data_IF_100999866878
#
_entry.id   IF_100999866878
#
_cell.length_a   1.000
_cell.length_b   1.000
_cell.length_c   1.000
_cell.angle_alpha   90.00
_cell.angle_beta   90.00
_cell.angle_gamma   90.00
#
_symmetry.space_group_name_H-M   'P 1'
#
loop_
_entity.id
_entity.type
_entity.pdbx_description
1 polymer ?
#
# COMPACT_ATOMS: atom_id res chain seq x y z
N UNK A 1 -10.43 -2.37 24.33
CA UNK A 1 -9.63 -3.83 23.31
C UNK A 1 -11.53 -4.34 23.26
N UNK A 2 -12.06 -4.74 24.62
CA UNK A 2 -13.32 -5.27 24.30
C UNK A 2 -14.61 -4.70 23.18
N UNK A 3 -14.54 -3.41 22.95
CA UNK A 3 -15.39 -2.79 22.19
C UNK A 3 -14.83 -3.07 20.90
N UNK A 4 -13.79 -2.81 20.06
CA UNK A 4 -13.51 -2.97 18.79
C UNK A 4 -13.35 -4.34 18.22
N UNK A 5 -13.57 -5.64 19.59
CA UNK A 5 -14.32 -6.81 19.08
C UNK A 5 -15.43 -7.44 19.04
N UNK A 6 -16.25 -6.36 19.94
CA UNK A 6 -17.57 -7.59 20.00
C UNK A 6 -18.85 -5.73 20.07
N UNK A 7 -18.37 -4.84 19.90
CA UNK A 7 -18.96 -3.59 20.11
C UNK A 7 -19.87 -3.60 18.51
N UNK A 8 -20.57 -2.65 18.59
CA UNK A 8 -21.41 -2.23 17.22
C UNK A 8 -20.52 -1.68 16.38
N UNK A 9 -20.97 -1.30 15.00
CA UNK A 9 -20.00 -0.31 14.17
C UNK A 9 -19.85 1.15 14.46
N UNK A 10 -20.86 1.81 14.98
CA UNK A 10 -20.93 3.05 15.88
C UNK A 10 -20.18 3.00 16.79
N UNK A 11 -19.85 2.09 17.79
CA UNK A 11 -19.30 1.97 19.05
C UNK A 11 -17.83 1.79 18.37
N UNK A 12 -17.15 1.12 17.89
CA UNK A 12 -16.17 0.75 17.54
C UNK A 12 -15.34 1.88 16.44
N UNK A 13 -16.26 2.92 15.63
CA UNK A 13 -15.87 4.09 14.99
C UNK A 13 -15.54 5.07 16.61
N UNK A 14 -15.80 5.22 17.74
CA UNK A 14 -16.09 6.35 18.34
C UNK A 14 -14.86 5.98 19.06
N UNK A 15 -14.71 4.91 19.47
CA UNK A 15 -13.30 4.31 20.39
C UNK A 15 -12.49 4.74 19.26
N UNK A 16 -12.31 4.11 18.06
CA UNK A 16 -10.88 4.46 17.09
C UNK A 16 -10.82 5.79 16.68
N UNK A 17 -11.91 6.87 16.78
CA UNK A 17 -11.52 8.32 16.75
C UNK A 17 -10.72 8.46 17.98
N UNK A 18 -10.73 8.36 19.10
CA UNK A 18 -10.02 8.41 20.43
C UNK A 18 -8.58 8.04 20.34
N UNK A 19 -7.86 7.16 19.53
CA UNK A 19 -6.97 6.30 19.57
C UNK A 19 -5.80 7.01 18.72
N UNK A 20 -5.60 7.68 18.23
CA UNK A 20 -5.05 8.19 17.38
C UNK A 20 -3.74 8.93 17.97
N UNK A 21 -3.66 8.76 19.46
CA UNK A 21 -2.24 9.03 20.07
C UNK A 21 -1.97 7.60 20.90
N UNK A 22 -2.21 6.87 20.72
CA UNK A 22 -1.49 5.45 21.20
C UNK A 22 -0.67 5.22 20.73
N UNK A 23 0.09 4.59 21.79
CA UNK A 23 1.69 3.51 21.41
C UNK A 23 1.64 2.32 22.31
N UNK A 24 0.01 2.14 22.86
CA UNK A 24 0.00 0.54 23.59
C UNK A 24 0.18 -0.44 22.35
N UNK A 25 1.07 -1.38 22.89
CA UNK A 25 1.08 -2.47 21.56
C UNK A 25 -0.23 -3.02 21.17
N UNK A 26 -0.75 -3.69 22.32
CA UNK A 26 -2.10 -4.35 22.27
C UNK A 26 -2.86 -3.42 21.07
N UNK A 27 -3.27 -1.78 21.99
CA UNK A 27 -4.14 -0.85 21.55
C UNK A 27 -3.73 -1.05 19.60
N UNK A 28 -2.50 -1.40 19.69
CA UNK A 28 -2.32 -0.82 17.93
C UNK A 28 -2.23 -2.44 17.11
N UNK A 29 -2.13 -3.25 17.91
CA UNK A 29 -2.30 -4.47 16.87
C UNK A 29 -3.79 -4.59 16.89
N UNK A 30 -4.89 -4.52 17.43
CA UNK A 30 -6.12 -4.27 17.79
C UNK A 30 -6.52 -3.17 16.59
N UNK A 31 -6.18 -2.30 16.97
CA UNK A 31 -6.51 -1.17 16.07
C UNK A 31 -6.14 -1.98 13.93
N UNK A 32 -4.88 -2.07 13.76
CA UNK A 32 -4.18 -3.19 12.75
C UNK A 32 -5.37 -4.03 12.20
N UNK A 33 -5.99 -4.89 13.42
CA UNK A 33 -6.70 -5.72 12.96
C UNK A 33 -8.23 -5.34 12.53
N UNK A 34 -8.27 -3.72 12.55
CA UNK A 34 -9.97 -3.20 12.31
C UNK A 34 -9.56 -2.76 10.69
N UNK A 35 -8.62 -2.64 10.26
CA UNK A 35 -8.67 -2.90 8.75
C UNK A 35 -8.56 -3.88 7.73
N UNK A 36 -9.17 -4.98 8.52
CA UNK A 36 -10.08 -6.46 7.99
C UNK A 36 -11.67 -5.85 8.39
N UNK A 37 -12.01 -5.14 8.82
CA UNK A 37 -13.02 -5.00 9.58
C UNK A 37 -14.46 -5.11 8.25
N UNK A 38 -15.76 -6.48 8.91
CA UNK A 38 -16.38 -6.22 7.61
C UNK A 38 -17.34 -5.02 6.97
N UNK A 39 -17.19 -3.89 8.06
CA UNK A 39 -17.68 -2.59 7.91
C UNK A 39 -16.47 -1.49 7.68
N UNK A 40 -16.31 -0.65 6.55
CA UNK A 40 -16.43 -0.16 5.37
C UNK A 40 -15.70 1.20 6.36
N UNK A 41 -16.83 1.51 6.87
CA UNK A 41 -16.26 2.90 7.75
C UNK A 41 -15.47 2.14 9.16
N UNK A 42 -15.58 1.30 9.73
CA UNK A 42 -14.73 1.10 10.62
C UNK A 42 -13.17 0.47 9.88
N UNK A 43 -13.55 -0.03 8.79
CA UNK A 43 -11.64 0.06 7.99
C UNK A 43 -11.22 1.40 7.84
N UNK A 44 -12.03 2.44 7.52
CA UNK A 44 -11.56 3.21 7.15
C UNK A 44 -11.18 4.33 8.27
N UNK A 45 -12.16 4.04 9.17
CA UNK A 45 -11.64 4.60 10.76
C UNK A 45 -10.51 4.14 11.18
N UNK A 46 -10.39 2.89 11.01
CA UNK A 46 -8.90 2.33 11.64
C UNK A 46 -7.58 3.10 11.05
N UNK A 47 -7.63 3.09 9.61
CA UNK A 47 -7.05 3.41 9.00
C UNK A 47 -6.56 4.93 9.20
N UNK A 48 -7.63 5.98 9.80
CA UNK A 48 -7.12 7.32 9.73
C UNK A 48 -6.45 7.38 11.20
N UNK A 49 -6.98 6.50 12.04
CA UNK A 49 -6.23 6.75 13.69
C UNK A 49 -4.48 6.21 12.95
N UNK A 50 -4.68 5.25 12.15
CA UNK A 50 -3.21 4.40 12.19
C UNK A 50 -2.13 5.68 11.52
N UNK A 51 -3.10 6.54 10.59
CA UNK A 51 -2.13 7.54 9.79
C UNK A 51 -1.78 8.71 10.79
N UNK A 52 -2.95 8.75 11.27
CA UNK A 52 -2.87 10.01 12.53
C UNK A 52 -1.77 10.10 13.61
N UNK A 53 -1.95 8.64 13.79
CA UNK A 53 -0.92 8.93 15.07
C UNK A 53 0.72 9.51 15.17
N UNK A 54 0.53 10.07 16.20
CA UNK A 54 1.98 10.99 15.76
C UNK A 54 3.53 10.24 16.44
N UNK A 55 3.03 9.04 16.92
CA UNK A 55 3.99 8.40 17.52
C UNK A 55 4.90 7.63 16.96
N UNK A 56 5.79 7.11 17.15
CA UNK A 56 6.54 5.91 16.40
C UNK A 56 6.10 4.01 16.27
N UNK A 57 4.98 4.25 15.60
CA UNK A 57 4.25 3.13 15.30
C UNK A 57 4.78 2.47 14.12
N UNK A 58 5.93 2.69 13.19
CA UNK A 58 6.06 1.98 12.11
C UNK A 58 6.83 0.71 13.04
N UNK A 59 7.28 0.26 13.44
CA UNK A 59 7.80 -1.65 14.28
C UNK A 59 6.29 -2.45 13.90
N UNK A 60 5.36 -1.93 14.33
CA UNK A 60 4.01 -2.35 14.88
C UNK A 60 3.20 -2.55 13.62
N UNK A 61 3.17 -1.17 12.16
CA UNK A 61 3.08 -1.39 11.34
C UNK A 61 3.62 -2.35 10.41
N UNK A 62 4.76 -2.42 10.23
CA UNK A 62 5.97 -3.34 10.02
C UNK A 62 5.44 -4.95 9.78
N UNK A 63 5.06 -5.25 11.49
CA UNK A 63 4.46 -6.50 11.95
C UNK A 63 3.50 -6.89 11.13
N UNK A 64 2.34 -5.69 10.60
CA UNK A 64 0.78 -5.77 10.15
C UNK A 64 1.13 -6.82 8.75
N UNK A 65 2.49 -6.41 7.89
CA UNK A 65 2.63 -6.69 7.05
C UNK A 65 2.85 -8.43 6.66
N UNK A 66 3.01 -8.85 7.69
CA UNK A 66 3.13 -10.16 7.85
C UNK A 66 1.61 -11.08 7.84
N UNK A 67 0.55 -10.59 8.21
CA UNK A 67 -0.76 -10.61 8.16
C UNK A 67 -1.02 -11.66 6.93
N UNK A 68 -2.03 -12.73 7.17
CA UNK A 68 -2.60 -13.98 6.26
C UNK A 68 -3.67 -13.08 5.63
N UNK A 69 -4.43 -11.98 6.51
CA UNK A 69 -5.29 -10.67 5.61
C UNK A 69 -4.80 -10.10 4.60
N UNK A 70 -5.08 -10.06 2.91
CA UNK A 70 -4.56 -9.23 2.02
C UNK A 70 -4.89 -7.66 2.23
N UNK A 71 -6.31 -7.42 2.71
CA UNK A 71 -6.55 -6.24 3.40
C UNK A 71 -6.11 -5.57 4.54
N UNK A 72 -5.55 -6.18 5.47
CA UNK A 72 -4.46 -5.52 6.22
C UNK A 72 -3.69 -5.19 5.90
N UNK A 73 -2.74 -6.28 4.97
CA UNK A 73 -1.81 -5.82 4.09
C UNK A 73 -1.83 -4.83 3.09
N UNK A 74 -2.75 -4.34 2.56
CA UNK A 74 -2.71 -3.53 1.69
C UNK A 74 -3.05 -2.23 2.14
N UNK A 75 -4.11 -2.16 3.18
CA UNK A 75 -4.22 -0.83 4.06
C UNK A 75 -2.99 -0.29 5.25
N UNK A 76 -2.06 -1.67 5.50
CA UNK A 76 -0.96 -1.18 6.22
C UNK A 76 -0.19 -0.78 5.36
N UNK A 77 0.63 -1.09 4.53
CA UNK A 77 0.79 -0.49 2.75
C UNK A 77 0.51 1.10 2.74
N UNK A 78 -0.44 1.35 2.85
CA UNK A 78 -0.89 2.74 2.39
C UNK A 78 -0.66 3.27 3.26
N UNK A 79 -0.74 3.15 4.71
CA UNK A 79 -0.87 3.56 6.37
C UNK A 79 1.10 3.86 6.49
N UNK A 80 1.85 3.02 5.83
CA UNK A 80 3.13 3.32 5.88
C UNK A 80 3.60 4.45 4.89
N UNK A 81 2.94 4.40 3.65
CA UNK A 81 3.10 5.02 2.58
C UNK A 81 2.74 6.54 2.91
N UNK A 82 1.48 7.07 3.02
CA UNK A 82 1.00 7.91 4.25
C UNK A 82 1.60 8.76 4.84
N UNK A 83 2.61 7.95 6.03
CA UNK A 83 3.22 8.36 7.06
C UNK A 83 4.62 8.77 6.74
N UNK A 84 4.97 7.75 5.49
CA UNK A 84 6.20 8.36 4.88
C UNK A 84 7.12 7.24 5.42
N UNK A 85 6.92 6.33 5.80
CA UNK A 85 7.99 4.78 6.37
C UNK A 85 8.84 4.57 6.09
N UNK A 86 10.00 5.08 5.35
CA UNK A 86 11.08 4.40 4.94
C UNK A 86 11.65 3.62 5.11
N UNK A 87 11.33 3.54 6.46
CA UNK A 87 12.08 2.05 7.48
C UNK A 87 11.44 1.18 6.68
N UNK A 88 10.41 1.37 6.30
CA UNK A 88 9.75 -0.27 5.97
C UNK A 88 9.71 -0.17 4.38
N UNK A 89 10.61 0.40 3.93
CA UNK A 89 10.97 -0.08 2.13
C UNK A 89 11.38 -1.67 1.86
N UNK A 90 12.35 -1.98 2.89
CA UNK A 90 13.18 -3.32 2.63
C UNK A 90 11.75 -4.74 2.52
N UNK A 91 10.95 -4.60 3.34
CA UNK A 91 9.96 -5.30 3.81
C UNK A 91 8.48 -5.03 2.67
N UNK A 92 8.52 -3.75 2.27
CA UNK A 92 8.09 -3.59 1.32
C UNK A 92 7.89 -4.31 0.19
N UNK A 93 9.00 -3.83 -0.44
CA UNK A 93 10.06 -5.19 -1.54
C UNK A 93 9.73 -6.39 -1.52
N UNK A 94 9.48 -6.57 -0.23
CA UNK A 94 9.27 -8.41 -0.15
C UNK A 94 8.10 -9.08 -1.15
N UNK A 95 7.25 -7.80 -0.39
CA UNK A 95 5.92 -8.12 -1.05
C UNK A 95 5.62 -7.79 -2.19
N UNK A 96 6.07 -7.12 -3.16
CA UNK A 96 6.49 -6.57 -4.25
C UNK A 96 6.26 -7.84 -5.45
N UNK A 97 6.98 -9.23 -4.41
CA UNK A 97 6.92 -10.42 -5.35
C UNK A 97 5.75 -11.50 -4.49
N UNK A 98 4.78 -10.57 -3.45
CA UNK A 98 4.20 -11.53 -3.25
C UNK A 98 3.26 -12.54 -4.48
N UNK A 99 2.56 -13.59 -3.62
CA UNK A 99 1.48 -14.52 -4.93
C UNK A 99 0.35 -13.78 -5.32
N UNK A 100 0.02 -13.01 -4.46
CA UNK A 100 -1.55 -12.33 -4.66
C UNK A 100 -0.98 -10.66 -4.87
N UNK A 101 -1.91 -10.39 -6.46
CA UNK A 101 -1.96 -9.72 -7.06
C UNK A 101 -1.88 -8.47 -6.36
N UNK A 102 -3.59 -8.47 -5.89
CA UNK A 102 -3.43 -7.21 -4.69
C UNK A 102 -2.36 -6.59 -3.92
N UNK A 103 -2.03 -7.64 -3.56
CA UNK A 103 -0.23 -7.26 -2.36
C UNK A 103 0.72 -6.89 -3.27
N UNK A 104 1.10 -7.35 -4.32
CA UNK A 104 1.83 -6.68 -4.92
C UNK A 104 1.58 -4.97 -5.23
N UNK A 105 0.49 -4.79 -6.17
CA UNK A 105 0.22 -4.04 -6.57
C UNK A 105 0.02 -2.70 -5.54
N UNK A 106 -0.47 -2.72 -4.25
CA UNK A 106 -0.38 -2.07 -3.15
C UNK A 106 1.31 -1.93 -2.35
N UNK A 107 2.35 -2.66 -2.67
CA UNK A 107 3.46 -2.88 -2.19
C UNK A 107 4.14 -2.31 -3.49
N UNK A 108 3.84 -1.98 -4.76
CA UNK A 108 4.69 -1.47 -6.35
C UNK A 108 4.32 0.05 -5.39
N UNK A 109 2.74 0.41 -5.46
CA UNK A 109 1.93 1.83 -5.14
C UNK A 109 2.88 2.20 -4.12
N UNK A 110 3.23 1.84 -2.83
CA UNK A 110 3.13 2.33 -1.46
C UNK A 110 5.14 2.58 -1.96
N UNK A 111 6.29 1.98 -2.89
CA UNK A 111 7.28 1.85 -2.75
C UNK A 111 7.22 3.20 -4.04
N UNK A 112 6.58 3.39 -4.87
CA UNK A 112 6.12 4.81 -5.81
C UNK A 112 6.09 5.99 -5.00
N UNK A 113 4.52 5.88 -4.07
CA UNK A 113 4.88 7.03 -3.05
C UNK A 113 5.97 7.34 -2.30
N UNK A 114 6.71 6.52 -1.17
CA UNK A 114 7.55 6.74 -0.66
C UNK A 114 8.98 7.14 -1.62
N UNK A 115 8.90 7.72 -2.87
CA UNK A 115 10.22 7.40 -3.64
C UNK A 115 11.16 6.12 -3.47
N UNK A 116 10.74 5.25 -3.22
CA UNK A 116 11.78 4.15 -2.93
C UNK A 116 13.02 4.05 -4.39
N UNK A 117 13.42 4.67 -4.90
CA UNK A 117 14.87 4.43 -6.27
C UNK A 117 15.45 2.78 -6.08
N UNK A 118 15.92 2.66 -4.52
CA UNK A 118 16.35 0.78 -4.51
C UNK A 118 15.21 -0.04 -5.50
N UNK A 119 14.12 0.56 -5.17
CA UNK A 119 13.13 -0.42 -6.23
C UNK A 119 13.17 -0.57 -7.16
N UNK A 120 13.99 0.23 -8.17
CA UNK A 120 13.86 0.65 -9.41
C UNK A 120 13.89 -0.62 -10.64
N UNK A 121 14.55 -1.63 -10.32
CA UNK A 121 14.78 -3.05 -11.14
C UNK A 121 13.06 -3.59 -10.79
N UNK A 122 12.64 -3.57 -9.58
CA UNK A 122 11.16 -3.84 -8.86
C UNK A 122 9.95 -3.51 -9.79
N UNK A 123 10.26 -2.33 -10.03
CA UNK A 123 9.18 -1.49 -11.02
C UNK A 123 9.05 -1.56 -12.59
N UNK A 124 10.81 -1.50 -12.76
CA UNK A 124 10.60 -2.32 -14.41
C UNK A 124 10.63 -3.61 -14.33
N UNK A 125 10.88 -4.77 -13.19
CA UNK A 125 9.76 -5.87 -13.40
C UNK A 125 8.13 -6.50 -13.65
N UNK A 126 7.67 -5.22 -12.81
CA UNK A 126 6.39 -5.20 -12.59
C UNK A 126 5.28 -4.21 -13.91
N UNK A 127 6.20 -3.74 -14.86
CA UNK A 127 5.69 -3.42 -16.50
C UNK A 127 5.17 -4.56 -16.71
N UNK A 128 5.56 -5.61 -16.82
CA UNK A 128 4.98 -6.85 -17.08
C UNK A 128 4.62 -7.73 -16.26
N UNK A 129 4.39 -7.24 -15.34
CA UNK A 129 3.63 -8.25 -14.22
C UNK A 129 2.01 -8.93 -15.13
N UNK A 130 1.37 -10.00 -14.73
CA UNK A 130 0.58 -10.91 -15.54
C UNK A 130 -0.52 -9.52 -15.04
N UNK A 131 -0.96 -9.55 -13.66
CA UNK A 131 -2.02 -8.54 -13.53
C UNK A 131 -1.88 -7.20 -14.39
N UNK A 132 -3.27 -6.67 -14.48
CA UNK A 132 -2.91 -5.04 -15.15
C UNK A 132 -3.12 -4.53 -14.17
N UNK A 133 -3.27 -4.20 -12.93
CA UNK A 133 -3.56 -3.04 -11.95
C UNK A 133 -1.89 -2.89 -11.41
N UNK A 134 -1.18 -4.16 -11.40
CA UNK A 134 0.18 -4.34 -10.75
C UNK A 134 0.93 -3.69 -11.82
N UNK A 135 0.56 -3.56 -13.02
CA UNK A 135 1.27 -2.70 -14.34
C UNK A 135 1.18 -1.53 -14.27
N UNK A 136 0.19 -0.83 -14.20
CA UNK A 136 -0.40 0.31 -14.00
C UNK A 136 0.17 1.20 -12.85
N UNK A 137 0.12 0.46 -11.45
CA UNK A 137 1.06 1.01 -10.42
C UNK A 137 2.42 0.88 -10.54
N UNK A 138 2.84 -0.08 -11.72
CA UNK A 138 4.45 0.09 -11.85
C UNK A 138 4.94 1.08 -13.09
N UNK A 139 3.93 1.22 -13.95
CA UNK A 139 4.17 2.40 -15.09
C UNK A 139 3.97 3.94 -14.06
N UNK A 140 3.02 3.96 -13.06
CA UNK A 140 2.92 5.42 -12.56
C UNK A 140 4.30 5.56 -11.48
N UNK A 141 5.20 4.34 -11.11
CA UNK A 141 5.81 4.78 -10.08
C UNK A 141 7.17 4.92 -10.57
N UNK A 142 7.25 4.35 -12.20
CA UNK A 142 8.46 4.76 -13.19
C UNK A 142 8.37 6.17 -13.95
N UNK A 143 7.13 6.63 -13.61
CA UNK A 143 7.47 8.26 -14.32
C UNK A 143 7.44 8.69 -13.59
N UNK A 144 6.90 8.85 -12.29
CA UNK A 144 7.51 9.49 -10.69
C UNK A 144 8.88 9.73 -10.67
N UNK A 145 9.15 8.68 -10.47
CA UNK A 145 11.05 8.37 -10.61
C UNK A 145 11.62 8.75 -11.29
N UNK A 146 10.97 9.66 -12.94
CA UNK A 146 11.67 9.47 -13.84
C UNK A 146 12.25 8.29 -14.07
N UNK A 147 12.62 7.05 -14.35
CA UNK A 147 12.91 6.16 -14.34
C UNK A 147 12.79 5.67 -15.79
N UNK A 148 14.46 5.28 -16.67
CA UNK A 148 14.20 5.08 -18.19
C UNK A 148 13.91 3.52 -18.51
N UNK A 149 12.76 3.38 -19.10
CA UNK A 149 12.55 2.34 -19.55
C UNK A 149 12.72 2.31 -20.96
N UNK A 150 13.15 1.18 -21.46
CA UNK A 150 13.62 0.36 -22.70
C UNK A 150 12.68 0.54 -23.84
N UNK A 151 12.95 0.62 -24.87
CA UNK A 151 11.80 0.90 -26.31
C UNK A 151 10.92 -0.39 -26.40
N UNK A 152 11.86 -2.09 -25.99
CA UNK A 152 10.85 -2.95 -26.33
C UNK A 152 10.12 -3.52 -24.75
N UNK A 153 9.88 -2.72 -24.07
CA UNK A 153 8.75 -2.98 -22.45
C UNK A 153 7.93 -2.34 -23.38
N UNK A 154 8.04 -1.35 -23.69
CA UNK A 154 6.97 0.22 -23.87
C UNK A 154 6.28 -0.50 -25.17
N UNK A 155 6.95 -0.89 -26.46
CA UNK A 155 6.51 -1.68 -27.26
C UNK A 155 5.28 -3.31 -26.75
N UNK A 156 6.01 -4.10 -25.83
CA UNK A 156 4.91 -4.95 -25.15
C UNK A 156 4.01 -4.24 -24.49
N UNK A 157 4.11 -3.21 -23.86
CA UNK A 157 3.05 -2.52 -23.04
C UNK A 157 1.75 -2.00 -23.75
N UNK A 158 2.12 -1.39 -24.84
CA UNK A 158 1.31 -1.37 -25.89
C UNK A 158 0.41 -2.12 -26.64
N UNK A 159 0.58 -3.25 -26.82
CA UNK A 159 0.14 -4.67 -27.30
C UNK A 159 -1.26 -4.49 -26.36
N UNK A 160 -1.66 -4.27 -25.38
CA UNK A 160 -2.78 -4.20 -24.41
C UNK A 160 -3.08 -2.92 -24.65
N UNK A 161 -4.74 -2.90 -25.07
CA UNK A 161 -5.61 -1.89 -25.06
C UNK A 161 -6.36 -1.56 -24.42
N UNK A 162 -5.67 -1.10 -22.78
CA UNK A 162 -6.19 -0.64 -22.05
C UNK A 162 -6.11 1.12 -21.89
N UNK A 163 -6.69 1.85 -21.86
CA UNK A 163 -7.30 3.34 -22.13
C UNK A 163 -5.53 4.34 -21.00
N UNK A 164 -6.06 3.50 -19.96
CA UNK A 164 -5.37 3.90 -18.80
C UNK A 164 -3.62 4.17 -18.82
N UNK A 165 -3.09 2.44 -19.07
CA UNK A 165 -1.88 2.29 -19.72
C UNK A 165 -1.62 3.34 -20.89
N UNK A 166 -2.41 3.46 -22.38
CA UNK A 166 -2.13 4.50 -23.00
C UNK A 166 -1.98 5.51 -22.88
N UNK A 167 -2.41 6.48 -21.69
CA UNK A 167 -2.56 7.58 -21.03
C UNK A 167 -0.78 7.78 -20.18
N UNK A 168 -0.87 6.47 -20.06
CA UNK A 168 0.13 6.51 -18.83
C UNK A 168 1.88 6.56 -19.59
N UNK A 169 1.37 6.10 -20.84
CA UNK A 169 3.02 5.30 -21.89
C UNK A 169 2.98 7.29 -22.65
N UNK A 170 2.36 8.09 -23.11
CA UNK A 170 1.85 8.71 -22.83
C UNK A 170 2.59 10.09 -22.27
N UNK A 171 1.87 9.84 -21.17
CA UNK A 171 2.87 11.41 -20.31
C UNK A 171 4.55 10.54 -20.33
N UNK A 172 4.75 8.86 -20.19
CA UNK A 172 6.09 8.79 -20.33
C UNK A 172 6.93 9.33 -21.31
N UNK A 173 6.58 9.19 -22.41
CA UNK A 173 7.14 9.75 -23.60
C UNK A 173 7.01 11.35 -23.73
N UNK A 174 6.43 11.78 -22.70
CA UNK A 174 7.02 13.46 -22.68
C UNK A 174 8.23 14.13 -21.89
N UNK A 175 8.58 13.09 -21.03
CA UNK A 175 9.53 13.47 -20.24
C UNK A 175 10.93 12.69 -20.62
#
# INVERSE_FOLDING_TARGET
MKVLELGSCEEKIKILETLDYTNNPEILESIISKLDDDDIQVRGEAFSSLVLNKNKISNFLIKGLNSASKNIIGFTLLVLANRNETIAIPEIIKLAKDERSMVRECAIGALGYLKAQEAKEIFLKSLLDSNLEVRKSALQAVIDLNITVSENKIKEMIKEKDSEIEKLLFQLKKK
#
